data_IF_464723542476
#
_entry.id   IF_464723542476
#
_cell.length_a   1.000
_cell.length_b   1.000
_cell.length_c   1.000
_cell.angle_alpha   90.00
_cell.angle_beta   90.00
_cell.angle_gamma   90.00
#
_symmetry.space_group_name_H-M   'P 1'
#
loop_
_entity.id
_entity.type
_entity.pdbx_description
1 polymer ?
#
# COMPACT_ATOMS: atom_id res chain seq x y z
N UNK A 1 10.01 16.07 -17.33
CA UNK A 1 11.02 14.96 -16.31
C UNK A 1 10.69 14.22 -15.96
N UNK A 2 10.33 12.89 -15.10
CA UNK A 2 9.80 12.14 -14.38
C UNK A 2 10.68 12.25 -12.98
N UNK A 3 10.40 12.60 -11.93
CA UNK A 3 10.98 12.31 -10.67
C UNK A 3 10.69 11.71 -9.45
N UNK A 4 11.16 11.10 -9.03
CA UNK A 4 10.94 9.97 -8.00
C UNK A 4 10.46 10.67 -6.76
N UNK A 5 9.08 10.93 -5.83
CA UNK A 5 8.89 10.98 -4.84
C UNK A 5 8.08 10.19 -3.67
N UNK A 6 8.83 10.55 -2.08
CA UNK A 6 8.93 10.17 -0.96
C UNK A 6 7.48 10.06 -0.67
N UNK A 7 7.33 9.19 0.87
CA UNK A 7 5.98 9.11 1.19
C UNK A 7 5.66 10.77 2.40
N UNK A 8 6.59 11.64 2.36
CA UNK A 8 6.19 12.87 2.74
C UNK A 8 5.42 13.71 1.82
N UNK A 9 5.83 13.70 0.60
CA UNK A 9 4.98 13.68 -0.87
C UNK A 9 3.46 13.57 -0.83
N UNK A 10 3.47 12.04 -0.58
CA UNK A 10 2.04 11.77 0.06
C UNK A 10 1.10 12.42 0.80
N UNK A 11 2.10 12.51 2.19
CA UNK A 11 1.25 13.07 2.95
C UNK A 11 1.00 14.09 2.79
N UNK A 12 1.73 15.09 2.15
CA UNK A 12 1.71 16.90 1.84
C UNK A 12 0.54 16.69 1.20
N UNK A 13 -0.13 15.96 0.20
CA UNK A 13 -0.92 15.48 -0.74
C UNK A 13 -2.14 15.11 0.24
N UNK A 14 -2.32 14.53 1.25
CA UNK A 14 -3.02 13.60 2.02
C UNK A 14 -3.88 14.50 2.89
N UNK A 15 -2.93 15.46 3.79
CA UNK A 15 -3.69 16.02 4.64
C UNK A 15 -4.56 17.31 4.58
N UNK A 16 -5.17 18.36 4.99
CA UNK A 16 -6.04 19.22 4.54
C UNK A 16 -5.14 20.17 5.29
N UNK A 17 -4.20 19.95 6.27
CA UNK A 17 -3.32 21.14 6.41
C UNK A 17 -1.93 20.64 6.66
N UNK A 18 -1.06 20.47 5.64
CA UNK A 18 0.61 20.54 5.44
C UNK A 18 1.15 21.48 5.12
N UNK A 19 2.16 21.81 5.74
CA UNK A 19 3.38 22.93 5.29
C UNK A 19 3.48 22.80 3.94
N UNK A 20 3.83 21.52 3.50
CA UNK A 20 3.99 21.13 2.19
C UNK A 20 3.56 21.12 0.79
N UNK A 21 2.48 21.43 1.88
CA UNK A 21 0.81 20.67 0.69
C UNK A 21 1.04 21.70 -0.94
N UNK A 22 1.13 23.29 -0.48
CA UNK A 22 1.23 24.14 -1.87
C UNK A 22 2.45 23.64 -2.80
N UNK A 23 4.04 23.38 -2.23
CA UNK A 23 4.96 23.00 -2.54
C UNK A 23 4.67 21.87 -3.52
N UNK A 24 3.97 20.62 -3.23
CA UNK A 24 3.30 19.04 -3.59
C UNK A 24 2.50 19.59 -4.89
N UNK A 25 1.73 20.54 -4.32
CA UNK A 25 0.34 20.82 -5.71
C UNK A 25 1.51 21.46 -6.90
N UNK A 26 2.31 22.15 -6.66
CA UNK A 26 3.06 23.27 -7.60
C UNK A 26 3.99 22.22 -8.38
N UNK A 27 4.63 20.94 -7.50
CA UNK A 27 5.67 20.22 -8.17
C UNK A 27 4.74 19.40 -9.18
N UNK A 28 3.35 18.59 -8.94
CA UNK A 28 2.42 17.87 -9.41
C UNK A 28 2.11 19.15 -11.07
N UNK A 29 2.69 20.05 -11.15
CA UNK A 29 2.11 21.15 -12.23
C UNK A 29 3.60 21.24 -12.99
N UNK A 30 4.65 20.79 -12.50
CA UNK A 30 5.97 20.92 -13.03
C UNK A 30 6.37 19.89 -13.57
N UNK A 31 6.53 18.83 -12.57
CA UNK A 31 7.11 17.38 -12.76
C UNK A 31 6.12 16.35 -12.99
N UNK A 32 6.61 15.16 -13.69
CA UNK A 32 5.63 14.15 -13.85
C UNK A 32 6.19 13.26 -12.32
N UNK A 33 5.42 12.48 -11.78
CA UNK A 33 5.94 12.01 -10.70
C UNK A 33 5.61 10.67 -10.04
N UNK A 34 6.58 10.14 -9.67
CA UNK A 34 6.05 8.29 -9.44
C UNK A 34 7.18 7.83 -8.24
N UNK A 35 6.24 7.04 -7.30
CA UNK A 35 7.01 6.54 -6.40
C UNK A 35 7.16 4.87 -6.17
N UNK A 36 7.34 4.00 -5.19
CA UNK A 36 7.30 2.77 -5.11
C UNK A 36 6.00 2.27 -4.12
N UNK A 37 6.15 1.06 -4.29
CA UNK A 37 4.61 0.58 -2.94
C UNK A 37 5.57 1.14 -1.67
N UNK A 38 6.59 1.00 -1.71
CA UNK A 38 7.01 1.21 -0.03
C UNK A 38 6.48 2.33 0.02
N UNK A 39 6.13 3.20 -0.27
CA UNK A 39 6.01 4.81 -0.23
C UNK A 39 4.53 4.35 0.40
N UNK A 40 3.64 3.69 -0.32
CA UNK A 40 2.19 3.33 0.22
C UNK A 40 1.95 2.61 1.02
N UNK A 41 3.13 1.44 1.61
CA UNK A 41 2.88 0.97 2.58
C UNK A 41 3.37 1.85 3.68
N UNK A 42 4.44 2.95 3.80
CA UNK A 42 4.90 3.97 4.75
C UNK A 42 3.56 4.35 5.25
N UNK A 43 2.48 5.04 3.93
CA UNK A 43 1.41 5.73 4.58
C UNK A 43 0.46 4.81 5.33
N UNK A 44 0.38 3.70 5.14
CA UNK A 44 -0.71 2.71 6.11
C UNK A 44 -0.20 2.48 7.34
N UNK A 45 0.92 2.92 7.60
CA UNK A 45 1.90 2.55 9.01
C UNK A 45 1.64 3.71 9.69
N UNK A 46 1.58 5.01 9.12
CA UNK A 46 1.17 6.24 9.51
C UNK A 46 -0.33 6.30 10.02
N UNK A 47 -0.93 5.28 10.15
CA UNK A 47 -2.41 5.80 10.88
C UNK A 47 -2.62 5.64 12.92
N UNK A 48 -1.50 5.36 12.91
CA UNK A 48 -1.87 5.71 14.42
C UNK A 48 -1.48 7.15 14.68
N UNK A 49 -1.27 7.86 13.45
CA UNK A 49 -0.77 9.51 13.52
C UNK A 49 -2.18 10.30 12.52
N UNK A 50 -2.51 9.40 12.14
CA UNK A 50 -3.82 10.02 10.82
C UNK A 50 -4.94 9.34 10.62
N UNK A 51 -6.12 9.38 11.10
CA UNK A 51 -6.94 9.04 10.64
C UNK A 51 -7.89 9.24 9.16
N UNK A 52 -7.55 8.75 8.28
CA UNK A 52 -8.09 8.60 6.90
C UNK A 52 -8.88 7.66 6.69
N UNK A 53 -9.66 7.74 5.49
CA UNK A 53 -10.60 6.84 4.57
C UNK A 53 -9.40 6.06 3.36
N UNK A 54 -8.31 4.59 4.38
CA UNK A 54 -7.68 4.82 3.46
C UNK A 54 -7.56 4.64 2.29
N UNK A 55 -8.59 3.52 1.54
CA UNK A 55 -8.95 2.85 0.53
C UNK A 55 -9.41 4.03 -0.87
N UNK A 56 -10.50 4.87 -0.40
CA UNK A 56 -10.64 6.34 -1.27
C UNK A 56 -9.23 7.19 -1.44
N UNK A 57 -8.52 7.61 -0.30
CA UNK A 57 -7.77 7.88 -0.26
C UNK A 57 -6.20 7.39 -1.49
N UNK A 58 -6.12 6.07 -0.89
CA UNK A 58 -4.82 5.97 -1.57
C UNK A 58 -5.25 5.53 -3.45
N UNK A 59 -6.47 5.20 -3.86
CA UNK A 59 -7.03 5.48 -5.14
C UNK A 59 -6.52 6.22 -5.37
N UNK A 60 -6.79 7.38 -5.16
CA UNK A 60 -6.93 9.00 -5.48
C UNK A 60 -5.80 9.28 -5.56
N UNK A 61 -4.50 9.28 -4.78
CA UNK A 61 -3.17 9.35 -5.18
C UNK A 61 -2.63 8.56 -5.72
N UNK A 62 -2.84 6.83 -6.08
CA UNK A 62 -2.23 6.10 -7.27
C UNK A 62 -2.38 7.03 -8.37
N UNK A 63 -3.68 7.62 -8.80
CA UNK A 63 -3.92 8.67 -9.73
C UNK A 63 -2.63 10.14 -10.32
N UNK A 64 -2.27 10.42 -8.77
CA UNK A 64 -1.99 11.83 -8.72
C UNK A 64 -0.32 11.15 -8.88
N UNK A 65 0.13 10.14 -8.00
CA UNK A 65 1.44 9.44 -7.72
C UNK A 65 1.68 8.09 -7.63
N UNK A 66 1.56 7.85 -9.32
CA UNK A 66 1.76 6.70 -9.95
C UNK A 66 2.89 5.84 -9.35
N UNK A 67 2.77 4.44 -9.27
CA UNK A 67 3.76 3.08 -9.29
C UNK A 67 4.34 2.95 -9.78
N UNK A 68 5.41 2.14 -10.33
CA UNK A 68 6.42 1.82 -11.86
C UNK A 68 5.14 1.39 -12.85
N UNK A 69 4.49 0.05 -12.16
CA UNK A 69 4.08 -0.59 -13.46
C UNK A 69 2.31 -0.86 -12.92
N UNK A 70 1.89 -1.25 -14.03
CA UNK A 70 0.22 -1.59 -13.32
C UNK A 70 0.42 -2.81 -12.73
N UNK A 71 1.25 -3.70 -12.72
CA UNK A 71 1.13 -4.91 -11.26
C UNK A 71 1.66 -4.78 -9.72
N UNK A 72 2.38 -3.47 -9.79
CA UNK A 72 2.83 -2.96 -8.79
C UNK A 72 1.49 -2.51 -8.14
N UNK A 73 0.53 -1.40 -9.10
CA UNK A 73 -0.43 -0.32 -8.79
C UNK A 73 -1.69 -1.56 -8.43
N UNK A 74 -1.79 -2.82 -8.95
CA UNK A 74 -2.46 -3.64 -8.29
C UNK A 74 -2.48 -4.42 -7.02
N UNK A 75 -0.82 -4.52 -6.67
CA UNK A 75 -0.64 -4.66 -5.07
C UNK A 75 -0.77 -3.70 -4.29
N UNK A 76 -0.69 -2.31 -4.41
CA UNK A 76 -0.69 -1.52 -3.52
C UNK A 76 -2.06 -1.13 -3.34
N UNK A 77 -3.18 -1.06 -4.40
CA UNK A 77 -5.13 -1.50 -4.67
C UNK A 77 -5.47 -2.32 -3.78
N UNK A 78 -4.90 -3.67 -3.67
CA UNK A 78 -5.36 -5.01 -3.24
C UNK A 78 -4.85 -4.82 -1.45
N UNK A 79 -3.70 -4.11 -1.29
CA UNK A 79 -2.85 -4.49 -0.17
C UNK A 79 -4.09 -3.56 0.87
N UNK A 80 -4.19 -2.18 0.00
CA UNK A 80 -5.26 -1.32 1.06
C UNK A 80 -6.88 -2.02 1.35
N UNK A 81 -7.30 -2.74 0.33
CA UNK A 81 -8.53 -3.52 0.74
C UNK A 81 -8.55 -4.62 2.04
N UNK A 82 -6.91 -5.17 2.00
CA UNK A 82 -6.84 -5.99 2.90
C UNK A 82 -6.39 -5.78 4.06
N UNK A 83 -6.08 -4.47 4.11
CA UNK A 83 -5.44 -3.64 5.63
C UNK A 83 -7.18 -3.48 5.59
N UNK A 84 -8.14 -2.56 4.89
CA UNK A 84 -9.15 -2.06 5.60
C UNK A 84 -9.95 -3.28 6.04
N UNK A 85 -10.10 -4.41 5.69
CA UNK A 85 -10.03 -5.51 6.04
C UNK A 85 -9.86 -5.84 7.19
N UNK A 86 -8.96 -5.90 8.05
CA UNK A 86 -8.01 -5.71 9.45
C UNK A 86 -6.55 -6.05 9.76
N UNK A 87 -6.32 -6.51 8.38
CA UNK A 87 -4.59 -6.83 8.15
C UNK A 87 -3.40 -5.74 8.85
N UNK A 88 -2.42 -6.12 9.62
CA UNK A 88 -1.64 -5.47 9.42
C UNK A 88 -1.03 -4.58 8.50
N UNK A 89 -0.44 -3.44 7.90
CA UNK A 89 0.23 -3.12 6.88
C UNK A 89 1.10 -3.74 5.75
N UNK A 90 2.00 -4.50 6.73
CA UNK A 90 2.96 -5.32 6.15
C UNK A 90 2.04 -7.16 5.85
N UNK A 91 1.49 -7.48 6.07
CA UNK A 91 0.36 -8.80 6.16
C UNK A 91 -0.49 -8.50 4.80
N UNK A 92 -1.13 -7.17 4.30
CA UNK A 92 -1.77 -6.97 3.62
C UNK A 92 -0.88 -6.56 2.52
N UNK A 93 0.34 -6.30 2.61
CA UNK A 93 0.85 -6.18 1.13
C UNK A 93 1.90 -7.62 0.49
N UNK A 94 2.16 -8.21 1.87
CA UNK A 94 2.81 -9.79 1.40
C UNK A 94 1.17 -10.36 1.08
N UNK A 95 0.59 -10.28 1.14
CA UNK A 95 -1.10 -11.12 0.93
C UNK A 95 -1.12 -10.50 -0.91
N UNK A 96 -1.34 -9.18 -0.47
CA UNK A 96 -1.58 -8.74 -1.97
C UNK A 96 -0.42 -9.20 -3.46
N UNK A 97 1.18 -8.88 -3.00
CA UNK A 97 2.15 -9.46 -3.69
C UNK A 97 1.66 -10.96 -3.95
N UNK A 98 1.68 -11.65 -3.13
CA UNK A 98 1.44 -13.21 -3.13
C UNK A 98 0.44 -13.39 -4.50
N UNK A 99 -0.77 -12.40 -4.22
CA UNK A 99 -2.33 -13.19 -5.34
C UNK A 99 -1.91 -12.28 -6.29
N UNK A 100 -1.54 -11.18 -6.52
CA UNK A 100 -0.83 -10.34 -7.79
C UNK A 100 0.19 -11.61 -8.40
N UNK A 101 0.82 -12.24 -8.24
CA UNK A 101 2.05 -13.07 -8.39
C UNK A 101 1.30 -14.78 -8.58
N UNK A 102 -0.27 -14.57 -8.55
CA UNK A 102 -0.57 -16.58 -8.34
C UNK A 102 0.25 -17.01 -7.50
N UNK A 103 0.63 -16.72 -6.48
CA UNK A 103 1.68 -17.45 -5.68
C UNK A 103 0.75 -17.99 -4.58
N UNK A 104 0.83 -19.10 -3.31
CA UNK A 104 0.64 -19.28 -2.52
C UNK A 104 1.49 -18.87 -1.46
N UNK A 105 0.96 -18.27 -0.06
CA UNK A 105 1.60 -17.69 0.60
C UNK A 105 2.17 -19.13 1.88
N UNK A 106 3.46 -19.51 2.33
CA UNK A 106 4.03 -20.23 3.09
C UNK A 106 4.51 -19.39 4.55
N UNK A 107 3.23 -19.47 5.16
CA UNK A 107 3.13 -18.57 6.36
C UNK A 107 3.09 -18.71 7.79
N UNK A 108 2.82 -18.88 8.74
CA UNK A 108 2.00 -18.96 9.94
C UNK A 108 1.15 -17.74 10.22
N UNK A 109 0.34 -17.04 9.73
CA UNK A 109 -0.20 -16.01 9.44
C UNK A 109 -2.02 -16.56 8.48
N UNK A 110 -2.41 -16.52 10.04
CA UNK A 110 -3.81 -17.16 9.93
C UNK A 110 -5.01 -16.12 9.30
N UNK A 111 -4.35 -15.34 9.12
CA UNK A 111 -5.76 -14.00 8.63
C UNK A 111 -5.61 -14.19 7.51
N UNK A 112 -4.73 -15.25 6.42
CA UNK A 112 -4.48 -15.14 5.47
C UNK A 112 -5.94 -16.38 4.62
N UNK A 113 -6.13 -16.85 5.64
CA UNK A 113 -7.81 -17.87 5.86
C UNK A 113 -8.87 -17.33 5.30
N UNK A 114 -8.93 -16.21 5.71
CA UNK A 114 -10.82 -15.45 5.30
C UNK A 114 -9.99 -15.04 4.17
N UNK A 115 -9.17 -14.16 3.39
CA UNK A 115 -9.41 -13.15 1.91
C UNK A 115 -8.54 -14.38 0.76
N UNK A 116 -8.31 -14.02 -0.55
CA UNK A 116 -8.30 -14.84 -1.45
C UNK A 116 -7.13 -14.87 -1.58
N UNK A 117 -6.32 -15.15 -0.80
CA UNK A 117 -4.58 -15.74 -0.97
C UNK A 117 -5.01 -17.16 -0.24
N UNK A 118 -4.59 -18.43 -0.86
CA UNK A 118 -4.46 -19.26 -0.96
C UNK A 118 -2.60 -19.60 0.28
N UNK A 119 -3.27 -20.36 1.47
CA UNK A 119 -2.15 -20.45 2.79
C UNK A 119 -1.73 -22.20 2.61
N UNK A 120 -0.36 -21.80 2.57
CA UNK A 120 0.47 -23.27 2.62
C UNK A 120 0.66 -23.31 4.50
N UNK A 121 0.47 -24.18 5.32
CA UNK A 121 0.64 -23.79 6.69
C UNK A 121 2.30 -23.86 7.01
N UNK A 122 3.05 -22.75 7.66
CA UNK A 122 4.31 -23.12 8.14
C UNK A 122 4.31 -24.20 9.38
N UNK A 123 3.17 -24.11 10.46
CA UNK A 123 3.24 -24.75 11.52
C UNK A 123 3.38 -25.94 10.93
N UNK A 124 4.08 -26.74 12.37
CA UNK A 124 4.64 -27.90 12.10
C UNK A 124 2.86 -28.90 12.68
N UNK A 125 3.21 -30.09 11.91
CA UNK A 125 1.84 -30.68 11.50
C UNK A 125 1.89 -31.40 12.72
N UNK A 126 1.00 -31.79 13.43
CA UNK A 126 1.05 -32.40 15.33
C UNK A 126 1.86 -34.46 14.93
N UNK A 127 2.29 -34.60 14.13
CA UNK A 127 2.88 -35.73 13.67
C UNK A 127 4.38 -35.53 14.44
N UNK A 128 4.51 -35.50 15.84
CA UNK A 128 5.71 -35.90 16.45
C UNK A 128 5.35 -37.41 17.53
#
# INVERSE_FOLDING_TARGET
>A
MTVYVETDFLLALAKDSDWLQGSAEEALGEYEVETSAFSYLELLLARERYEFDYVPLVANLLELVPVQDEKEKQVVLKAVNYYDEGMTPFDAFHAATAETRGMDVLSSERDYEDIEVERVPLEPTDEE
#
